data_IF_700536654703
#
_entry.id   IF_700536654703
#
_cell.length_a   1.000
_cell.length_b   1.000
_cell.length_c   1.000
_cell.angle_alpha   90.00
_cell.angle_beta   90.00
_cell.angle_gamma   90.00
#
_symmetry.space_group_name_H-M   'P 1'
#
loop_
_entity.id
_entity.type
_entity.pdbx_description
1 polymer ?
#
# COMPACT_ATOMS: atom_id res chain seq x y z
N UNK A 1 11.64 3.26 -11.47
CA UNK A 1 10.78 3.62 -10.37
C UNK A 1 9.20 3.57 -10.88
N UNK A 2 8.89 4.59 -12.15
CA UNK A 2 7.47 4.63 -12.50
C UNK A 2 6.74 2.91 -12.90
N UNK A 3 7.33 1.81 -13.13
CA UNK A 3 6.93 1.32 -13.65
C UNK A 3 6.84 -0.02 -12.70
N UNK A 4 7.11 -0.04 -11.78
CA UNK A 4 7.16 -0.59 -9.71
C UNK A 4 6.13 -0.13 -9.85
N UNK A 5 6.28 1.30 -9.67
CA UNK A 5 5.18 2.27 -8.84
C UNK A 5 3.70 1.96 -9.53
N UNK A 6 3.45 2.00 -10.93
CA UNK A 6 2.47 1.73 -11.31
C UNK A 6 1.76 0.25 -11.65
N UNK A 7 2.48 -1.16 -11.02
CA UNK A 7 2.26 -1.73 -10.33
C UNK A 7 1.34 -2.04 -9.02
N UNK A 8 2.42 -1.24 -8.53
CA UNK A 8 2.08 -1.47 -6.67
C UNK A 8 0.94 -0.50 -6.42
N UNK A 9 0.13 0.85 -7.44
CA UNK A 9 -0.78 1.41 -7.05
C UNK A 9 -2.03 0.53 -7.52
N UNK A 10 -1.54 0.27 -9.02
CA UNK A 10 -2.09 -1.69 -9.42
C UNK A 10 -2.82 -2.42 -8.33
N UNK A 11 -2.12 -2.89 -8.00
CA UNK A 11 -2.36 -3.95 -7.01
C UNK A 11 -2.72 -3.91 -5.94
N UNK A 12 -2.98 -2.30 -5.39
CA UNK A 12 -3.35 -1.56 -4.08
C UNK A 12 -4.67 -1.22 -4.22
N UNK A 13 -4.92 -0.82 -5.76
CA UNK A 13 -6.37 -0.55 -6.23
C UNK A 13 -7.49 -1.67 -6.43
N UNK A 14 -6.60 -2.64 -6.51
CA UNK A 14 -7.77 -4.25 -7.29
C UNK A 14 -7.83 -4.77 -5.54
N UNK A 15 -7.19 -4.46 -4.45
CA UNK A 15 -7.36 -5.02 -3.34
C UNK A 15 -8.21 -4.16 -2.52
N UNK A 16 -8.36 -2.64 -2.47
CA UNK A 16 -9.11 -1.56 -2.22
C UNK A 16 -10.69 -1.70 -2.49
N UNK A 17 -10.70 -1.76 -3.76
CA UNK A 17 -12.05 -1.97 -4.55
C UNK A 17 -13.35 -2.82 -3.68
N UNK A 18 -12.72 -4.17 -3.72
CA UNK A 18 -13.01 -5.54 -3.16
C UNK A 18 -13.87 -5.10 -1.79
N UNK A 19 -13.00 -4.71 -0.63
CA UNK A 19 -12.69 -4.37 0.21
C UNK A 19 -13.83 -2.96 0.91
N UNK A 20 -14.17 -2.11 0.30
CA UNK A 20 -15.04 -1.33 0.08
C UNK A 20 -16.12 -1.69 -0.39
N UNK A 21 -16.23 -2.37 -1.30
CA UNK A 21 -17.88 -3.28 -1.66
C UNK A 21 -18.05 -3.76 -0.61
N UNK A 22 -17.42 -4.59 -0.38
CA UNK A 22 -17.89 -5.63 1.50
C UNK A 22 -17.91 -4.48 2.40
N UNK A 23 -17.31 -3.72 2.65
CA UNK A 23 -17.60 -2.55 3.89
C UNK A 23 -19.19 -1.84 3.53
N UNK A 24 -19.75 -1.50 2.32
CA UNK A 24 -21.01 -1.16 1.95
C UNK A 24 -22.23 -1.94 2.14
N UNK A 25 -21.86 -3.42 1.20
CA UNK A 25 -22.70 -4.17 0.80
C UNK A 25 -22.59 -5.56 2.05
N UNK A 26 -21.73 -6.19 2.45
CA UNK A 26 -21.41 -7.24 2.81
C UNK A 26 -22.40 -7.05 4.49
N UNK A 27 -23.62 -6.22 5.13
CA UNK A 27 -23.85 -6.59 6.21
C UNK A 27 -23.00 -6.78 7.19
N UNK A 28 -23.46 -6.52 8.95
CA UNK A 28 -23.18 -6.16 9.83
C UNK A 28 -22.29 -7.07 10.67
N UNK A 29 -22.02 -8.44 10.22
CA UNK A 29 -20.78 -9.33 10.68
C UNK A 29 -19.59 -8.88 9.88
N UNK A 30 -19.47 -8.06 8.46
CA UNK A 30 -18.59 -8.11 7.41
C UNK A 30 -18.56 -6.86 7.75
N UNK A 31 -18.94 -6.08 7.87
CA UNK A 31 -18.68 -4.57 8.56
C UNK A 31 -17.91 -4.35 9.14
N UNK A 32 -17.81 -4.98 10.10
CA UNK A 32 -16.48 -4.67 11.14
C UNK A 32 -15.19 -5.25 11.02
N UNK A 33 -15.35 -6.34 10.30
CA UNK A 33 -14.13 -7.11 9.57
C UNK A 33 -13.52 -6.02 8.51
N UNK A 34 -14.37 -6.27 7.85
CA UNK A 34 -13.75 -4.69 6.15
C UNK A 34 -13.38 -3.47 6.64
N UNK A 35 -13.95 -2.50 7.99
CA UNK A 35 -13.23 -1.87 8.50
C UNK A 35 -11.97 -1.87 9.02
N UNK A 36 -11.90 -2.77 9.99
CA UNK A 36 -10.22 -3.38 10.01
C UNK A 36 -9.56 -2.98 9.06
N UNK A 37 -9.69 -4.32 8.03
CA UNK A 37 -9.08 -4.26 6.70
C UNK A 37 -9.24 -3.00 5.74
N UNK A 38 -9.74 -2.06 5.99
CA UNK A 38 -9.75 -0.39 5.17
C UNK A 38 -8.96 0.12 5.92
N UNK A 39 -8.50 -0.23 7.46
CA UNK A 39 -7.40 1.00 8.24
C UNK A 39 -6.18 0.35 7.83
N UNK A 40 -5.94 -1.09 7.92
CA UNK A 40 -4.85 -1.80 7.12
C UNK A 40 -4.21 -1.56 5.88
N UNK A 41 -5.22 -1.26 4.97
CA UNK A 41 -4.85 -1.22 3.61
C UNK A 41 -4.61 0.23 3.32
N UNK A 42 -5.20 0.98 4.31
CA UNK A 42 -4.88 2.62 4.15
C UNK A 42 -3.68 3.09 4.96
N UNK A 43 -2.95 1.99 6.56
CA UNK A 43 -2.63 2.08 6.54
C UNK A 43 -0.85 1.87 6.15
N UNK A 44 -1.13 0.23 5.29
CA UNK A 44 -0.12 -0.10 4.77
C UNK A 44 0.20 0.76 3.65
N UNK A 45 -0.41 0.65 2.26
CA UNK A 45 -0.70 1.22 1.22
C UNK A 45 0.43 2.85 1.89
N UNK A 46 -0.32 3.53 2.64
CA UNK A 46 0.82 4.52 3.00
C UNK A 46 2.21 4.55 3.45
N UNK A 47 2.25 3.96 4.40
CA UNK A 47 3.42 3.11 4.67
C UNK A 47 4.64 2.58 3.62
N UNK A 48 4.04 1.68 2.49
CA UNK A 48 4.67 1.50 2.15
C UNK A 48 5.39 2.00 0.45
N UNK A 49 4.49 2.58 0.45
CA UNK A 49 4.75 3.70 -0.67
C UNK A 49 5.76 5.14 -0.42
N UNK A 50 5.38 5.75 0.86
CA UNK A 50 6.06 6.51 1.51
C UNK A 50 7.21 6.40 2.70
N UNK A 51 7.31 5.55 3.51
CA UNK A 51 8.18 5.27 3.86
C UNK A 51 9.06 3.81 3.30
N UNK A 52 9.10 2.94 2.66
CA UNK A 52 9.51 2.03 2.27
C UNK A 52 10.53 2.54 0.51
N UNK A 53 9.46 3.52 0.13
CA UNK A 53 10.43 4.54 -0.59
C UNK A 53 11.24 5.83 -0.46
N UNK A 54 11.14 6.27 0.39
CA UNK A 54 11.98 7.21 0.86
C UNK A 54 13.32 6.31 1.90
N UNK A 55 13.15 5.76 2.74
CA UNK A 55 14.22 4.33 3.59
C UNK A 55 15.25 4.03 2.11
N UNK A 56 14.47 3.84 1.07
CA UNK A 56 15.55 2.68 -0.46
C UNK A 56 15.94 4.09 -0.77
N UNK A 57 15.73 5.23 -1.12
CA UNK A 57 16.44 6.51 -1.57
C UNK A 57 17.27 6.99 -0.68
N UNK A 58 17.03 6.46 1.01
CA UNK A 58 18.20 6.96 1.83
C UNK A 58 19.18 6.07 1.55
N UNK A 59 18.94 4.51 1.78
CA UNK A 59 19.97 3.66 1.45
C UNK A 59 20.61 3.56 0.39
N UNK A 60 20.25 3.77 -0.72
CA UNK A 60 20.51 4.20 -2.12
C UNK A 60 21.22 5.15 -2.06
N UNK A 61 21.44 5.81 -1.25
CA UNK A 61 22.19 7.77 -1.09
C UNK A 61 23.47 6.79 -0.38
N UNK A 62 23.15 6.15 1.03
CA UNK A 62 24.27 5.68 1.67
C UNK A 62 24.82 4.90 1.35
N UNK A 63 24.63 3.82 -0.21
CA UNK A 63 25.14 2.27 -0.44
C UNK A 63 26.39 2.90 -1.00
N UNK A 64 27.89 2.83 -1.11
CA UNK A 64 28.88 2.88 -1.84
C UNK A 64 29.16 2.37 -2.92
N UNK A 65 27.95 1.96 -3.69
CA UNK A 65 28.49 1.53 -5.10
C UNK A 65 28.50 2.76 -5.74
N UNK A 66 28.23 4.23 -5.72
CA UNK A 66 28.56 5.32 -6.24
C UNK A 66 30.23 5.47 -6.31
N UNK A 67 30.29 4.70 -5.59
CA UNK A 67 32.54 4.96 -6.25
C UNK A 67 32.54 4.00 -7.15
N UNK A 68 31.94 3.36 -8.22
CA UNK A 68 32.37 2.75 -9.38
C UNK A 68 31.40 3.20 -10.61
#
# INVERSE_FOLDING_TARGET
INQTLSRTINTSLTTFLPVLTLFIWGGPVIANFALALLIGILAGTYSSIFIAGTLLGEWYSRSPEKAR
#
